data_IF_596210470269
#
_entry.id   IF_596210470269
#
_cell.length_a   1.000
_cell.length_b   1.000
_cell.length_c   1.000
_cell.angle_alpha   90.00
_cell.angle_beta   90.00
_cell.angle_gamma   90.00
#
_symmetry.space_group_name_H-M   'P 1'
#
loop_
_entity.id
_entity.type
_entity.pdbx_description
1 polymer ?
#
# COMPACT_ATOMS: atom_id res chain seq x y z
N UNK A 1 14.56 5.23 12.30
CA UNK A 1 15.38 5.26 13.88
C UNK A 1 14.80 3.67 14.85
N UNK A 2 14.53 2.94 13.51
CA UNK A 2 14.14 1.49 14.24
C UNK A 2 12.65 1.60 14.80
N UNK A 3 12.98 0.47 16.09
CA UNK A 3 11.76 1.00 17.35
C UNK A 3 11.57 2.52 17.66
N UNK A 4 12.70 3.69 17.85
CA UNK A 4 12.40 4.78 18.31
C UNK A 4 11.45 5.57 17.25
N UNK A 5 11.18 5.27 15.79
CA UNK A 5 10.23 5.56 15.31
C UNK A 5 8.89 5.52 16.08
N UNK A 6 8.18 4.63 16.69
CA UNK A 6 6.81 4.24 17.18
C UNK A 6 6.98 5.69 18.20
N UNK A 7 7.85 6.29 18.76
CA UNK A 7 7.34 7.42 20.01
C UNK A 7 6.71 8.66 18.90
N UNK A 8 7.24 9.08 18.30
CA UNK A 8 6.22 10.16 17.22
C UNK A 8 5.57 9.46 16.50
N UNK A 9 5.30 8.22 16.22
CA UNK A 9 4.19 7.36 14.95
C UNK A 9 3.09 8.14 16.57
N UNK A 10 3.38 7.22 17.80
CA UNK A 10 2.22 7.14 18.77
C UNK A 10 1.63 8.66 19.11
N UNK A 11 2.20 9.21 19.09
CA UNK A 11 2.35 10.95 19.58
C UNK A 11 1.18 11.12 18.48
N UNK A 12 2.09 10.93 17.09
CA UNK A 12 0.66 11.44 15.95
C UNK A 12 -0.30 10.76 15.94
N UNK A 13 -0.28 9.53 15.98
CA UNK A 13 -1.47 8.28 16.22
C UNK A 13 -2.84 9.41 17.09
N UNK A 14 -2.44 9.16 18.22
CA UNK A 14 -3.05 9.80 19.43
C UNK A 14 -3.23 11.36 19.95
N UNK A 15 -2.53 12.24 19.35
CA UNK A 15 -2.35 13.54 18.99
C UNK A 15 -3.39 14.05 17.87
N UNK A 16 -3.43 13.40 16.68
CA UNK A 16 -3.62 14.08 15.43
C UNK A 16 -4.73 12.88 14.70
N UNK A 17 -4.13 11.74 14.61
CA UNK A 17 -4.55 11.05 13.53
C UNK A 17 -5.86 10.12 14.13
N UNK A 18 -6.24 9.94 15.13
CA UNK A 18 -7.36 9.26 15.93
C UNK A 18 -8.60 10.98 16.07
N UNK A 19 -7.77 11.82 16.58
CA UNK A 19 -8.91 13.08 16.58
C UNK A 19 -9.73 13.77 15.66
N UNK A 20 -9.00 13.53 14.49
CA UNK A 20 -8.90 13.74 13.13
C UNK A 20 -10.01 12.97 12.07
N UNK A 21 -9.17 11.36 12.36
CA UNK A 21 -10.69 10.44 11.99
C UNK A 21 -11.72 10.47 12.35
N UNK A 22 -11.89 10.64 13.83
CA UNK A 22 -13.40 10.84 14.45
C UNK A 22 -13.98 11.73 14.04
N UNK A 23 -13.24 13.05 14.09
CA UNK A 23 -14.00 14.47 13.44
C UNK A 23 -14.75 13.97 11.92
N UNK A 24 -14.02 13.47 10.96
CA UNK A 24 -14.64 12.80 9.84
C UNK A 24 -15.52 12.09 9.95
N UNK A 25 -15.52 10.93 10.53
CA UNK A 25 -17.08 9.98 10.61
C UNK A 25 -17.76 10.53 11.26
N UNK A 26 -17.92 11.36 12.36
CA UNK A 26 -18.87 12.05 13.15
C UNK A 26 -19.52 13.56 12.36
N UNK A 27 -18.99 14.27 11.47
CA UNK A 27 -19.50 14.91 10.46
C UNK A 27 -20.32 14.43 9.78
N UNK A 28 -19.59 13.07 9.03
CA UNK A 28 -20.53 12.16 7.95
C UNK A 28 -21.64 11.88 8.62
N UNK A 29 -21.54 11.24 9.63
CA UNK A 29 -22.82 10.70 10.52
C UNK A 29 -23.63 11.94 10.99
N UNK A 30 -23.50 13.16 11.55
CA UNK A 30 -24.17 14.08 11.92
C UNK A 30 -24.81 14.88 10.42
N UNK A 31 -24.08 15.07 9.79
CA UNK A 31 -25.02 15.79 8.43
C UNK A 31 -25.12 14.65 7.11
N UNK A 32 -25.30 13.40 7.28
CA UNK A 32 -25.56 12.83 6.32
C UNK A 32 -25.21 12.89 5.00
N UNK A 33 -24.39 13.31 4.62
CA UNK A 33 -23.75 14.20 3.16
C UNK A 33 -22.34 13.52 2.67
N UNK A 34 -22.18 13.28 1.64
CA UNK A 34 -20.81 13.29 1.05
C UNK A 34 -19.65 13.90 1.29
N UNK A 35 -18.45 13.91 1.12
CA UNK A 35 -17.36 14.79 1.12
C UNK A 35 -17.35 15.91 0.88
N UNK A 36 -18.53 16.68 -0.62
CA UNK A 36 -18.41 17.69 -1.20
C UNK A 36 -19.98 18.67 -0.31
N UNK A 37 -21.16 17.89 -0.19
CA UNK A 37 -22.31 18.65 0.15
C UNK A 37 -22.12 18.59 2.00
N UNK A 38 -21.27 17.65 2.58
CA UNK A 38 -21.18 17.88 3.63
C UNK A 38 -20.47 19.54 4.30
N UNK A 39 -19.31 20.16 3.28
CA UNK A 39 -19.27 21.66 3.63
C UNK A 39 -20.02 22.35 3.07
N UNK A 40 -21.20 22.28 2.43
CA UNK A 40 -22.27 22.93 1.97
C UNK A 40 -23.16 23.07 3.33
N UNK A 41 -23.23 22.54 3.94
CA UNK A 41 -24.19 22.25 5.08
C UNK A 41 -23.19 22.84 5.89
N UNK A 42 -22.14 23.06 6.35
CA UNK A 42 -21.44 23.37 7.47
C UNK A 42 -21.09 25.20 7.63
N UNK A 43 -20.43 25.00 5.73
CA UNK A 43 -19.92 26.15 5.77
C UNK A 43 -19.63 26.42 4.78
N UNK A 44 -20.50 27.23 3.65
CA UNK A 44 -20.66 27.28 2.20
C UNK A 44 -19.45 27.90 1.55
N UNK A 45 -18.59 28.69 2.16
CA UNK A 45 -17.16 29.17 1.71
C UNK A 45 -16.25 28.24 1.61
N UNK A 46 -16.50 27.22 1.98
CA UNK A 46 -15.47 25.90 2.05
C UNK A 46 -15.93 24.78 1.07
N UNK A 47 -16.91 24.99 0.81
CA UNK A 47 -17.55 23.82 -0.49
C UNK A 47 -16.19 23.53 -1.15
N UNK A 48 -15.31 24.43 -1.66
CA UNK A 48 -14.55 24.03 -2.14
C UNK A 48 -13.39 22.86 -2.08
N UNK A 49 -13.10 22.78 -0.55
CA UNK A 49 -12.43 21.57 -0.37
C UNK A 49 -13.27 20.23 -0.59
N UNK A 50 -14.08 20.06 -0.37
CA UNK A 50 -14.57 19.25 -1.10
C UNK A 50 -14.40 18.71 -2.77
N UNK A 51 -14.39 19.21 -3.27
CA UNK A 51 -14.26 19.65 -4.84
C UNK A 51 -12.81 19.10 -4.79
N UNK A 52 -11.50 20.02 -4.14
CA UNK A 52 -10.33 19.64 -4.06
C UNK A 52 -10.04 18.14 -3.79
N UNK A 53 -10.61 17.63 -2.50
CA UNK A 53 -10.53 16.50 -2.07
C UNK A 53 -10.83 14.96 -3.54
N UNK A 54 -12.03 15.24 -3.83
CA UNK A 54 -12.00 14.57 -5.31
C UNK A 54 -11.12 14.68 -6.07
N UNK A 55 -10.53 15.58 -6.96
CA UNK A 55 -9.49 15.76 -7.67
C UNK A 55 -8.46 14.81 -7.48
N UNK A 56 -7.90 15.12 -5.46
CA UNK A 56 -7.20 14.50 -5.43
C UNK A 56 -6.97 13.12 -5.60
N UNK A 57 -8.24 12.51 -4.74
CA UNK A 57 -8.45 10.99 -4.70
C UNK A 57 -8.91 10.13 -6.33
N UNK A 58 -8.83 11.07 -7.35
CA UNK A 58 -9.48 10.78 -8.54
C UNK A 58 -7.66 9.94 -8.96
N UNK A 59 -6.96 11.29 -8.57
CA UNK A 59 -5.47 10.86 -8.95
C UNK A 59 -4.94 9.75 -7.85
N UNK A 60 -5.47 9.78 -6.99
CA UNK A 60 -4.67 8.70 -5.92
C UNK A 60 -5.34 7.37 -7.36
N UNK A 61 -6.54 7.33 -7.68
CA UNK A 61 -7.33 5.71 -8.26
C UNK A 61 -6.16 5.81 -9.33
N UNK A 62 -5.82 6.48 -10.19
CA UNK A 62 -5.10 6.15 -11.67
C UNK A 62 -4.25 5.62 -11.33
N UNK A 63 -3.56 5.83 -10.35
CA UNK A 63 -1.81 4.89 -10.01
C UNK A 63 -2.13 3.54 -9.16
N UNK A 64 -2.96 3.75 -8.03
CA UNK A 64 -3.19 2.90 -7.10
C UNK A 64 -4.02 1.56 -7.68
N UNK A 65 -4.46 1.82 -8.74
CA UNK A 65 -5.31 0.66 -9.61
C UNK A 65 -4.10 -0.09 -10.56
N UNK A 66 -3.27 0.66 -10.96
CA UNK A 66 -2.11 0.22 -11.96
C UNK A 66 -1.03 -0.89 -10.61
N UNK A 67 -1.15 -0.49 -9.63
CA UNK A 67 -0.60 -1.26 -8.56
C UNK A 67 -1.45 -2.90 -8.15
N UNK A 68 -2.58 -2.37 -8.30
CA UNK A 68 -3.13 -3.73 -8.10
C UNK A 68 -3.25 -4.62 -9.01
N UNK A 69 -3.07 -4.13 -10.91
CA UNK A 69 -3.16 -4.98 -11.75
C UNK A 69 -1.39 -5.07 -11.53
N UNK A 70 -0.89 -4.94 -11.28
CA UNK A 70 0.84 -5.58 -10.69
C UNK A 70 0.78 -6.94 -9.96
N UNK A 71 -0.23 -6.78 -9.11
CA UNK A 71 -0.25 -7.73 -8.07
C UNK A 71 -1.31 -8.53 -8.35
N UNK A 72 -2.04 -8.47 -9.43
CA UNK A 72 -2.89 -9.36 -10.14
C UNK A 72 -2.43 -10.22 -11.06
N UNK A 73 -1.30 -9.71 -11.66
CA UNK A 73 -0.17 -10.19 -12.84
C UNK A 73 1.15 -11.47 -11.88
N UNK A 74 1.51 -10.94 -11.05
CA UNK A 74 2.08 -11.66 -9.89
C UNK A 74 1.00 -12.56 -9.93
N UNK A 75 0.21 -13.06 -9.29
CA UNK A 75 -0.43 -14.05 -8.62
C UNK A 75 -1.11 -14.66 -10.09
N UNK A 76 -0.91 -14.46 -11.01
CA UNK A 76 -0.86 -14.98 -12.19
C UNK A 76 -0.19 -16.32 -12.92
N UNK A 77 1.17 -15.70 -12.29
CA UNK A 77 2.62 -16.36 -12.34
C UNK A 77 2.78 -16.98 -11.21
N UNK A 78 2.35 -17.13 -10.63
CA UNK A 78 2.19 -18.07 -9.35
C UNK A 78 2.02 -19.49 -9.61
N UNK A 79 1.41 -19.35 -10.85
CA UNK A 79 0.28 -20.85 -10.90
C UNK A 79 1.66 -21.90 -12.15
N UNK A 80 2.75 -20.78 -12.52
CA UNK A 80 3.51 -21.95 -13.00
C UNK A 80 4.31 -22.77 -11.97
N UNK A 81 4.75 -24.16 -12.58
CA UNK A 81 5.67 -25.40 -11.86
C UNK A 81 6.43 -24.83 -11.09
N UNK A 82 7.49 -23.77 -12.22
CA UNK A 82 8.54 -23.12 -11.37
C UNK A 82 8.25 -21.21 -11.44
N UNK A 83 8.73 -20.96 -10.51
CA UNK A 83 8.11 -19.09 -10.46
C UNK A 83 8.74 -18.32 -11.37
N UNK A 84 8.62 -17.37 -12.48
CA UNK A 84 9.46 -17.28 -13.29
C UNK A 84 10.53 -16.05 -12.86
N UNK A 85 10.74 -15.36 -11.59
CA UNK A 85 11.80 -15.15 -11.06
C UNK A 85 12.82 -16.01 -9.89
N UNK A 86 12.56 -17.21 -9.77
CA UNK A 86 13.67 -17.88 -9.40
C UNK A 86 14.58 -18.05 -9.95
N UNK A 87 14.93 -18.23 -11.10
CA UNK A 87 16.07 -18.40 -11.91
C UNK A 87 16.35 -17.47 -12.82
N UNK A 88 18.19 -17.22 -13.18
CA UNK A 88 18.60 -16.70 -14.18
C UNK A 88 18.37 -17.50 -16.02
N UNK A 89 18.80 -16.94 -16.55
CA UNK A 89 18.41 -17.17 -17.99
C UNK A 89 17.32 -17.39 -18.63
N UNK A 90 16.15 -16.73 -18.41
CA UNK A 90 15.08 -15.96 -19.03
C UNK A 90 15.10 -15.06 -20.08
N UNK A 91 14.61 -15.08 -21.17
CA UNK A 91 14.49 -14.37 -22.32
C UNK A 91 14.33 -12.36 -21.71
N UNK A 92 14.21 -12.45 -20.68
CA UNK A 92 14.37 -11.12 -19.98
C UNK A 92 15.76 -10.88 -19.30
N UNK A 93 16.50 -11.60 -19.03
CA UNK A 93 17.52 -11.96 -18.03
C UNK A 93 18.52 -11.35 -19.00
N UNK A 94 19.58 -10.55 -17.95
CA UNK A 94 21.00 -10.29 -18.82
C UNK A 94 21.70 -11.33 -18.47
N UNK A 95 22.96 -10.55 -19.03
CA UNK A 95 24.22 -11.64 -18.79
C UNK A 95 24.95 -11.26 -17.34
N UNK A 96 24.26 -10.25 -16.29
CA UNK A 96 24.26 -9.94 -15.21
C UNK A 96 23.44 -10.55 -13.96
N UNK A 97 22.48 -11.28 -14.65
CA UNK A 97 21.66 -11.92 -13.65
C UNK A 97 22.21 -13.17 -12.93
N UNK A 98 22.45 -12.92 -11.52
CA UNK A 98 23.14 -13.99 -10.24
C UNK A 98 22.11 -14.45 -9.54
N UNK A 99 21.86 -15.97 -9.34
CA UNK A 99 20.82 -16.54 -8.49
C UNK A 99 21.51 -16.53 -7.41
N UNK A 100 20.08 -16.18 -6.44
CA UNK A 100 20.72 -16.27 -4.79
C UNK A 100 21.63 -17.79 -4.29
N UNK A 101 21.36 -18.76 -4.76
CA UNK A 101 21.97 -19.74 -4.11
C UNK A 101 23.70 -19.65 -4.52
N UNK A 102 24.04 -19.00 -5.90
CA UNK A 102 25.48 -18.86 -6.18
C UNK A 102 26.32 -17.84 -4.82
N UNK A 103 25.24 -16.80 -4.62
CA UNK A 103 25.53 -16.00 -3.20
C UNK A 103 25.87 -16.33 -1.85
N UNK A 104 25.23 -17.51 -1.62
CA UNK A 104 25.59 -18.46 -0.39
C UNK A 104 26.50 -19.10 -0.92
N UNK A 105 27.37 -19.25 -2.15
CA UNK A 105 28.56 -20.13 -2.16
C UNK A 105 29.86 -18.73 -1.88
N UNK A 106 30.80 -17.95 -0.91
CA UNK A 106 31.16 -17.53 -0.43
C UNK A 106 32.50 -17.08 -1.63
N UNK A 107 32.99 -18.55 -1.69
CA UNK A 107 34.13 -18.85 -2.83
C UNK A 107 33.92 -18.42 -4.01
N UNK A 108 32.74 -18.95 -4.75
CA UNK A 108 32.26 -18.62 -5.83
C UNK A 108 31.62 -16.88 -6.02
N UNK A 109 31.26 -16.24 -5.30
CA UNK A 109 30.95 -14.77 -4.89
C UNK A 109 32.11 -13.89 -5.37
N UNK A 110 33.23 -14.60 -4.47
CA UNK A 110 34.37 -13.64 -4.16
C UNK A 110 34.94 -13.98 -5.68
N UNK A 111 35.15 -14.68 -6.31
CA UNK A 111 35.73 -14.80 -7.46
C UNK A 111 34.72 -14.31 -8.71
N UNK A 112 33.46 -13.93 -8.42
CA UNK A 112 32.81 -13.26 -9.81
C UNK A 112 33.15 -11.49 -9.57
N UNK A 113 33.94 -11.37 -8.40
CA UNK A 113 34.42 -9.58 -8.69
C UNK A 113 32.37 -9.09 -8.52
N UNK A 114 32.01 -9.65 -7.95
CA UNK A 114 30.66 -8.78 -7.42
C UNK A 114 30.30 -7.31 -7.17
N UNK A 115 30.76 -6.68 -7.93
CA UNK A 115 30.00 -4.70 -7.78
C UNK A 115 28.84 -4.44 -8.31
N UNK A 116 28.19 -5.28 -9.78
CA UNK A 116 27.35 -5.09 -10.75
C UNK A 116 26.60 -6.16 -10.93
N UNK A 117 25.90 -6.71 -10.19
CA UNK A 117 25.30 -7.88 -10.52
C UNK A 117 23.44 -7.47 -10.10
N UNK A 118 23.02 -8.30 -10.57
CA UNK A 118 21.54 -7.79 -10.30
C UNK A 118 20.72 -9.25 -9.87
N UNK A 119 19.73 -9.08 -9.24
CA UNK A 119 18.81 -10.75 -8.45
C UNK A 119 17.64 -10.84 -9.81
N UNK A 120 17.11 -12.24 -10.42
CA UNK A 120 16.71 -12.58 -11.17
C UNK A 120 15.12 -11.95 -10.48
N UNK A 121 15.16 -11.82 -9.41
CA UNK A 121 13.91 -10.69 -9.03
C UNK A 121 13.60 -9.35 -9.35
N UNK A 122 14.85 -8.77 -9.54
CA UNK A 122 15.06 -7.32 -9.91
C UNK A 122 14.78 -7.25 -11.81
N UNK A 123 15.42 -8.11 -12.39
CA UNK A 123 15.58 -8.10 -13.74
C UNK A 123 14.06 -8.59 -13.97
N UNK A 124 13.76 -9.49 -13.39
CA UNK A 124 11.91 -9.61 -13.77
C UNK A 124 11.30 -8.64 -14.25
N UNK A 125 10.81 -7.76 -12.69
CA UNK A 125 10.38 -6.88 -12.01
C UNK A 125 10.47 -5.44 -12.95
N UNK A 126 12.20 -5.11 -13.50
CA UNK A 126 12.70 -4.09 -14.34
C UNK A 126 12.40 -4.24 -15.73
N UNK A 127 12.70 -5.26 -16.55
CA UNK A 127 12.82 -5.87 -17.49
C UNK A 127 11.50 -6.42 -18.28
N UNK A 128 11.13 -7.58 -17.56
CA UNK A 128 9.91 -8.39 -17.82
C UNK A 128 8.48 -7.35 -17.50
N UNK A 129 8.43 -6.87 -16.19
CA UNK A 129 6.99 -6.72 -15.92
C UNK A 129 6.99 -5.45 -16.03
N UNK A 130 7.78 -4.00 -15.98
CA UNK A 130 8.12 -2.84 -15.53
C UNK A 130 7.88 -2.90 -17.61
N UNK A 131 9.21 -3.04 -17.85
CA UNK A 131 10.08 -2.63 -19.35
C UNK A 131 10.60 -1.69 -18.79
N UNK A 132 11.03 -1.20 -18.10
CA UNK A 132 11.82 0.56 -18.13
C UNK A 132 12.44 0.81 -19.21
N UNK A 133 12.23 2.15 -19.38
CA UNK A 133 12.78 2.53 -20.87
C UNK A 133 14.13 3.80 -20.45
N UNK A 134 14.54 4.29 -21.06
CA UNK A 134 15.66 5.43 -21.04
C UNK A 134 15.66 6.38 -20.08
N UNK A 135 14.10 6.57 -19.69
CA UNK A 135 13.73 7.89 -19.50
C UNK A 135 11.88 8.30 -19.51
N UNK A 136 11.59 9.09 -19.21
CA UNK A 136 9.90 9.76 -18.77
C UNK A 136 9.25 10.27 -20.42
N UNK A 137 10.60 10.55 -21.29
CA UNK A 137 10.12 10.71 -22.39
C UNK A 137 9.96 10.00 -23.48
N UNK A 138 10.54 9.00 -23.06
CA UNK A 138 9.82 7.37 -24.02
C UNK A 138 8.77 6.54 -23.35
N UNK A 139 7.80 7.20 -23.12
CA UNK A 139 7.06 5.95 -22.62
C UNK A 139 6.58 4.46 -22.93
N UNK A 140 7.59 4.19 -24.03
CA UNK A 140 7.66 2.66 -24.55
C UNK A 140 6.56 2.03 -24.62
N UNK A 141 6.16 1.09 -25.35
CA UNK A 141 4.99 0.07 -25.82
C UNK A 141 4.28 0.00 -24.66
N UNK A 142 3.07 0.23 -24.45
CA UNK A 142 1.95 -0.61 -23.65
C UNK A 142 2.29 -2.08 -23.56
N UNK A 143 2.44 -2.30 -22.36
CA UNK A 143 3.07 -3.91 -22.17
C UNK A 143 0.96 -4.23 -22.41
N UNK A 144 1.06 -5.52 -23.09
CA UNK A 144 -0.39 -6.10 -23.25
C UNK A 144 -1.22 -7.16 -21.73
N UNK A 145 -0.29 -7.69 -21.78
CA UNK A 145 -0.35 -8.44 -20.47
C UNK A 145 -1.22 -7.88 -18.94
N UNK A 146 -0.09 -6.55 -18.89
CA UNK A 146 -0.65 -5.40 -17.43
C UNK A 146 -1.79 -5.24 -18.28
N UNK A 147 -2.37 -4.65 -19.38
CA UNK A 147 -3.21 -3.80 -20.00
C UNK A 147 -4.64 -4.61 -19.76
N UNK A 148 -4.18 -6.08 -19.72
CA UNK A 148 -5.47 -6.80 -19.43
C UNK A 148 -5.71 -7.46 -17.94
N UNK A 149 -4.73 -7.12 -17.34
CA UNK A 149 -5.04 -7.80 -15.86
C UNK A 149 -5.26 -5.98 -15.24
N UNK A 150 -4.99 -5.06 -15.63
CA UNK A 150 -5.86 -3.96 -15.51
C UNK A 150 -7.00 -3.47 -16.22
N UNK A 151 -7.37 -3.82 -16.80
CA UNK A 151 -8.63 -4.45 -17.81
C UNK A 151 -9.79 -5.19 -16.30
N UNK A 152 -8.88 -6.15 -16.18
CA UNK A 152 -10.03 -7.09 -15.42
C UNK A 152 -9.46 -6.80 -13.59
N UNK A 153 -9.01 -5.74 -13.13
CA UNK A 153 -8.95 -5.13 -11.62
C UNK A 153 -10.08 -4.29 -12.03
N UNK A 154 -10.41 -3.45 -13.08
CA UNK A 154 -11.19 -2.44 -13.19
C UNK A 154 -12.73 -3.30 -13.51
N UNK A 155 -12.88 -4.10 -13.73
CA UNK A 155 -14.01 -4.79 -14.09
C UNK A 155 -14.57 -5.16 -12.59
N UNK A 156 -13.29 -6.21 -11.74
CA UNK A 156 -13.69 -6.41 -10.47
C UNK A 156 -13.96 -5.20 -9.21
N UNK A 157 -12.94 -4.35 -9.61
CA UNK A 157 -13.59 -3.00 -8.70
C UNK A 157 -15.13 -2.70 -9.00
N UNK A 158 -15.73 -2.43 -10.35
CA UNK A 158 -17.45 -2.20 -10.48
C UNK A 158 -17.76 -3.41 -10.04
N UNK A 159 -18.02 -4.19 -10.37
CA UNK A 159 -18.70 -5.75 -9.47
C UNK A 159 -18.81 -5.42 -7.73
N UNK A 160 -17.38 -4.76 -7.62
CA UNK A 160 -17.69 -4.71 -5.87
C UNK A 160 -18.44 -3.50 -5.18
N UNK A 161 -18.27 -2.50 -6.42
CA UNK A 161 -19.46 -1.31 -6.10
C UNK A 161 -20.89 -1.12 -6.80
N UNK A 162 -20.65 -1.90 -8.03
CA UNK A 162 -21.73 -1.40 -8.31
C UNK A 162 -23.55 -1.45 -7.52
N UNK A 163 -23.57 -2.56 -6.54
CA UNK A 163 -24.81 -2.23 -5.93
C UNK A 163 -24.52 -1.03 -4.79
N UNK A 164 -23.66 -0.08 -4.77
CA UNK A 164 -23.41 0.27 -3.33
C UNK A 164 -22.89 0.32 -2.59
N UNK A 165 -22.95 0.37 -1.35
CA UNK A 165 -22.57 0.00 -0.16
C UNK A 165 -23.13 -0.88 0.81
N UNK A 166 -24.18 -1.59 0.45
CA UNK A 166 -24.43 -2.74 0.86
C UNK A 166 -23.60 -4.22 0.01
N UNK A 167 -23.09 -3.94 -1.76
CA UNK A 167 -22.13 -4.64 -1.89
C UNK A 167 -21.09 -4.78 -1.78
N UNK A 168 -20.18 -3.81 -1.03
CA UNK A 168 -19.25 -3.16 -0.85
C UNK A 168 -18.97 -3.96 0.78
N UNK A 169 -20.02 -3.28 1.26
CA UNK A 169 -19.97 -3.96 2.68
C UNK A 169 -19.40 -5.87 2.89
N UNK A 170 -20.89 -6.13 1.61
CA UNK A 170 -20.06 -8.02 1.63
C UNK A 170 -18.71 -8.36 1.14
N UNK A 171 -18.32 -7.48 -0.07
CA UNK A 171 -16.90 -7.83 -0.31
C UNK A 171 -15.79 -7.51 0.71
N UNK A 172 -16.26 -6.68 1.29
CA UNK A 172 -14.84 -6.08 2.64
C UNK A 172 -14.95 -7.29 3.61
N UNK A 173 -16.12 -7.89 3.94
CA UNK A 173 -15.77 -9.13 4.73
C UNK A 173 -14.58 -10.01 4.54
N UNK A 174 -14.36 -10.56 3.06
CA UNK A 174 -13.10 -11.01 2.55
C UNK A 174 -12.36 -10.36 2.53
N UNK A 175 -12.26 -9.08 1.52
CA UNK A 175 -10.93 -8.25 1.46
C UNK A 175 -10.28 -7.56 2.70
N UNK A 176 -10.85 -7.31 3.82
CA UNK A 176 -10.40 -6.88 4.84
C UNK A 176 -9.52 -8.14 5.80
N UNK A 177 -10.51 -9.25 5.77
CA UNK A 177 -10.01 -10.46 6.97
C UNK A 177 -8.78 -11.03 6.10
N UNK A 178 -9.29 -11.30 5.00
CA UNK A 178 -8.19 -12.42 4.62
C UNK A 178 -6.62 -11.92 4.45
N UNK A 179 -5.92 -10.51 4.25
CA UNK A 179 -4.97 -10.02 4.78
C UNK A 179 -4.21 -10.40 6.19
N UNK A 180 -5.45 -10.40 7.27
CA UNK A 180 -5.00 -10.58 8.46
C UNK A 180 -4.39 -12.35 8.64
N UNK A 181 -5.03 -12.57 7.87
CA UNK A 181 -4.93 -14.57 7.77
C UNK A 181 -3.32 -14.64 6.84
N UNK A 182 -3.26 -13.94 5.96
CA UNK A 182 -1.77 -14.28 5.30
C UNK A 182 -0.97 -13.33 6.04
N UNK A 183 -1.20 -12.13 6.78
CA UNK A 183 -0.13 -12.36 7.16
C UNK A 183 0.04 -12.61 8.79
N UNK A 184 -0.61 -13.67 9.40
CA UNK A 184 -0.21 -14.25 10.52
C UNK A 184 0.35 -15.43 9.87
N UNK A 185 -0.13 -16.06 8.86
CA UNK A 185 0.10 -17.56 8.08
C UNK A 185 2.53 -17.00 7.50
N UNK A 186 2.12 -15.57 7.24
CA UNK A 186 3.26 -14.90 6.67
C UNK A 186 4.51 -15.22 8.20
N UNK A 187 3.92 -14.56 8.92
CA UNK A 187 4.67 -14.21 10.74
C UNK A 187 5.18 -15.84 11.02
N UNK A 188 4.00 -16.71 11.47
CA UNK A 188 4.28 -18.00 11.38
C UNK A 188 5.30 -18.45 10.62
N UNK A 189 5.40 -18.45 9.31
CA UNK A 189 6.65 -18.93 8.64
C UNK A 189 7.77 -18.00 8.70
N UNK A 190 7.74 -16.77 8.80
CA UNK A 190 8.95 -15.62 8.78
C UNK A 190 9.75 -15.95 10.08
N UNK A 191 8.87 -16.08 11.20
CA UNK A 191 9.91 -16.40 12.40
C UNK A 191 10.56 -17.73 12.11
N UNK A 192 9.74 -18.52 11.68
CA UNK A 192 10.49 -20.48 11.92
C UNK A 192 11.81 -20.49 10.63
N UNK A 193 11.79 -19.10 9.96
CA UNK A 193 13.18 -19.08 8.74
C UNK A 193 14.23 -19.07 9.86
N UNK A 194 15.45 -19.62 9.53
CA UNK A 194 16.55 -19.39 10.19
C UNK A 194 17.09 -18.00 9.77
N UNK A 195 18.06 -17.49 10.53
CA UNK A 195 17.94 -16.05 10.34
C UNK A 195 17.04 -14.54 10.83
N UNK A 196 15.84 -15.32 11.46
CA UNK A 196 14.45 -14.50 11.46
C UNK A 196 14.68 -13.11 12.89
N UNK A 197 16.01 -13.69 13.91
CA UNK A 197 16.13 -12.80 15.19
C UNK A 197 17.01 -11.60 14.38
N UNK A 198 17.73 -11.51 13.72
CA UNK A 198 18.50 -10.81 13.09
C UNK A 198 17.67 -9.59 12.56
N UNK A 199 16.94 -9.72 11.68
CA UNK A 199 15.97 -9.21 11.11
C UNK A 199 15.05 -8.32 12.07
N UNK A 200 14.42 -9.08 13.27
CA UNK A 200 13.67 -8.40 13.43
C UNK A 200 14.42 -7.60 14.71
N UNK A 201 15.30 -8.16 15.33
CA UNK A 201 16.37 -6.71 15.90
C UNK A 201 16.62 -5.83 15.24
N UNK A 202 17.07 -6.03 13.66
CA UNK A 202 17.11 -4.73 13.03
C UNK A 202 15.87 -3.84 12.95
N UNK A 203 14.94 -4.23 12.78
CA UNK A 203 13.77 -3.50 12.72
C UNK A 203 13.33 -2.42 13.86
N UNK A 204 13.78 -3.17 15.12
CA UNK A 204 13.32 -2.50 16.08
C UNK A 204 13.98 -2.22 17.13
N UNK A 205 15.70 -2.29 16.79
CA UNK A 205 16.77 -1.45 17.66
C UNK A 205 16.46 0.07 17.40
N UNK A 206 16.18 0.18 18.86
CA UNK A 206 16.17 1.49 18.78
C UNK A 206 17.12 3.07 18.64
N UNK A 207 17.44 3.36 17.95
CA UNK A 207 18.48 4.37 17.60
C UNK A 207 17.87 5.88 17.77
N UNK A 208 17.97 6.28 19.50
CA UNK A 208 17.54 7.42 20.13
C UNK A 208 18.04 8.51 19.30
N UNK A 209 19.14 8.71 18.62
CA UNK A 209 19.52 9.50 18.05
C UNK A 209 18.91 10.26 17.01
N UNK A 210 18.07 9.22 16.48
CA UNK A 210 17.41 9.52 15.10
C UNK A 210 16.15 10.58 15.58
N UNK A 211 15.94 10.77 16.96
CA UNK A 211 14.71 11.71 17.51
C UNK A 211 14.97 13.12 17.04
N UNK A 212 16.17 13.00 17.16
CA UNK A 212 16.29 14.41 16.98
C UNK A 212 16.24 15.42 15.28
N UNK A 213 16.38 14.26 14.83
CA UNK A 213 16.24 14.35 13.25
C UNK A 213 14.63 14.72 12.80
N UNK A 214 14.30 15.92 12.65
CA UNK A 214 13.37 16.87 12.47
C UNK A 214 12.58 15.44 11.22
N UNK A 215 13.13 14.82 9.80
CA UNK A 215 12.62 14.56 9.06
C UNK A 215 11.90 13.08 9.71
N UNK A 216 12.35 12.31 10.85
CA UNK A 216 11.78 11.66 11.56
C UNK A 216 9.98 11.75 12.21
N UNK A 217 10.13 13.38 12.27
CA UNK A 217 8.93 13.10 12.81
C UNK A 217 7.94 13.60 11.82
N UNK A 218 8.38 14.16 10.45
CA UNK A 218 7.35 14.45 9.01
C UNK A 218 6.99 13.26 8.41
N UNK A 219 7.76 12.20 8.62
CA UNK A 219 7.80 10.80 7.86
C UNK A 219 6.76 10.31 9.53
N UNK A 220 6.45 10.28 10.34
CA UNK A 220 5.95 9.75 11.06
C UNK A 220 4.44 10.37 11.30
N UNK A 221 4.26 11.94 11.23
CA UNK A 221 3.17 12.41 10.55
C UNK A 221 2.57 11.91 9.49
N UNK A 222 3.15 11.99 8.20
CA UNK A 222 2.73 11.74 7.15
C UNK A 222 2.74 10.27 6.85
N UNK A 223 3.05 9.18 7.81
CA UNK A 223 2.31 7.90 7.71
C UNK A 223 0.88 7.65 8.43
N UNK A 224 0.83 8.66 9.34
CA UNK A 224 -0.65 8.44 10.17
C UNK A 224 -1.46 9.33 9.21
N UNK A 225 -1.43 10.09 8.53
CA UNK A 225 -2.06 11.05 8.00
C UNK A 225 -2.66 10.12 6.41
N UNK A 226 -1.43 9.30 6.00
CA UNK A 226 -1.94 8.63 4.70
C UNK A 226 -2.36 6.81 5.06
N UNK A 227 -2.27 6.70 6.24
CA UNK A 227 -2.54 5.05 6.50
C UNK A 227 -3.82 5.54 6.68
N UNK A 228 -4.33 6.30 7.87
CA UNK A 228 -6.02 6.74 8.01
C UNK A 228 -6.98 7.30 6.79
N UNK A 229 -6.04 7.44 5.73
CA UNK A 229 -6.76 8.35 4.76
C UNK A 229 -7.63 9.33 5.11
N UNK A 230 -6.94 10.55 6.00
CA UNK A 230 -8.04 11.18 6.61
C UNK A 230 -7.98 12.25 5.94
N UNK A 231 -8.85 13.30 6.03
CA UNK A 231 -8.82 14.92 4.96
C UNK A 231 -8.98 14.33 3.75
N UNK A 232 -9.61 13.23 3.04
CA UNK A 232 -9.59 12.88 1.99
C UNK A 232 -11.31 12.75 1.74
N UNK A 233 -12.44 13.17 2.67
CA UNK A 233 -13.38 12.55 2.51
C UNK A 233 -13.59 11.30 2.26
N UNK A 234 -13.97 10.18 2.14
CA UNK A 234 -13.79 9.12 2.96
C UNK A 234 -14.50 8.69 4.01
N UNK A 235 -13.92 8.76 5.04
CA UNK A 235 -14.75 8.92 6.30
C UNK A 235 -15.74 9.15 6.18
N UNK A 236 -15.88 10.73 5.86
CA UNK A 236 -16.89 11.50 6.20
C UNK A 236 -18.16 10.68 5.39
N UNK A 237 -17.94 10.20 3.87
CA UNK A 237 -18.62 9.80 3.03
C UNK A 237 -19.61 8.05 3.58
N UNK A 238 -18.13 7.40 4.45
CA UNK A 238 -18.70 6.39 5.45
C UNK A 238 -19.46 6.54 6.13
N UNK A 239 -19.40 7.42 7.26
CA UNK A 239 -20.13 8.05 8.13
C UNK A 239 -21.33 8.50 7.89
N UNK A 240 -21.60 8.88 6.48
CA UNK A 240 -22.85 9.34 6.31
C UNK A 240 -24.02 8.36 5.89
N UNK A 241 -23.72 6.87 6.17
CA UNK A 241 -24.57 6.05 6.18
C UNK A 241 -24.43 5.33 7.39
N UNK A 242 -24.15 5.89 8.66
CA UNK A 242 -24.32 5.88 9.50
C UNK A 242 -26.04 6.12 10.45
N UNK A 243 -26.53 5.28 11.35
CA UNK A 243 -27.33 6.14 11.93
C UNK A 243 -27.21 6.86 12.69
N UNK A 244 -28.12 7.75 13.22
CA UNK A 244 -27.63 9.47 14.03
C UNK A 244 -27.03 9.03 15.17
N UNK A 245 -27.95 7.98 16.02
CA UNK A 245 -27.62 7.42 17.32
C UNK A 245 -26.51 6.69 17.46
N UNK A 246 -25.95 6.46 16.48
CA UNK A 246 -24.68 5.17 16.46
C UNK A 246 -23.79 5.66 17.24
N UNK A 247 -23.00 4.67 17.58
CA UNK A 247 -21.78 4.87 18.52
C UNK A 247 -20.44 4.80 17.76
N UNK A 248 -20.31 6.03 16.72
CA UNK A 248 -18.97 5.97 16.02
C UNK A 248 -17.68 6.54 16.65
N UNK A 249 -17.58 6.86 18.00
CA UNK A 249 -16.37 7.27 18.99
C UNK A 249 -15.92 5.78 19.17
N UNK A 250 -16.86 4.84 19.51
CA UNK A 250 -16.45 3.76 19.74
C UNK A 250 -15.50 2.33 19.11
N UNK A 251 -16.11 3.29 17.62
CA UNK A 251 -15.60 2.21 16.35
C UNK A 251 -14.52 3.29 15.97
N UNK A 252 -14.50 3.96 16.38
CA UNK A 252 -13.37 4.88 15.86
C UNK A 252 -12.00 4.23 16.65
N UNK A 253 -12.18 4.17 17.88
CA UNK A 253 -11.29 3.70 18.63
C UNK A 253 -10.91 2.41 18.47
N UNK A 254 -11.90 1.36 18.28
CA UNK A 254 -11.33 0.20 17.94
C UNK A 254 -10.59 -0.37 16.60
#
# INVERSE_FOLDING_TARGET
GGGAFLIPYFIFLFGGGLPVFFLEVALGQFTSEGGITCWGKLCPIFTGIGYASIVIVSLLNIYYIVILAWGLYYLFQCFQPELPWAKCKQPWNTDHCIEDTYRKNKTIWLAANASNFTSPVTEFWEHNVLGITSGIEEMGPVKWDLALCLLLVWVICFFCIWKGVKSTGKVVYITATFPFVMLIVLLIRGVTLPGASEGIKFYLYPDLNRLKDPEVWIDAGTQIFFSYAICLGAMTSLGSYNKYKYNCYRDCLM
#
